data_IF_869131651829
#
_entry.id   IF_869131651829
#
_cell.length_a   1.000
_cell.length_b   1.000
_cell.length_c   1.000
_cell.angle_alpha   90.00
_cell.angle_beta   90.00
_cell.angle_gamma   90.00
#
_symmetry.space_group_name_H-M   'P 1'
#
loop_
_entity.id
_entity.type
_entity.pdbx_description
1 polymer ?
#
# COMPACT_ATOMS: atom_id res chain seq x y z
N UNK A 1 0.56 19.29 10.55
CA UNK A 1 0.78 17.99 9.50
C UNK A 1 1.55 18.69 8.40
N UNK A 2 2.88 16.93 8.21
CA UNK A 2 4.16 17.00 7.18
C UNK A 2 3.68 17.11 5.87
N UNK A 3 4.49 17.63 4.83
CA UNK A 3 3.69 17.58 3.41
C UNK A 3 3.52 16.54 3.10
N UNK A 4 3.78 15.39 3.23
CA UNK A 4 3.64 14.53 2.98
C UNK A 4 2.40 13.62 3.06
N UNK A 5 2.07 13.64 4.70
CA UNK A 5 0.26 13.67 5.08
C UNK A 5 -0.51 14.64 4.71
N UNK A 6 0.08 15.53 4.33
CA UNK A 6 -0.83 16.87 3.76
C UNK A 6 -1.17 16.13 1.88
N UNK A 7 -0.12 15.60 1.30
CA UNK A 7 -0.78 15.36 0.30
C UNK A 7 -1.67 13.78 0.35
N UNK A 8 -1.14 12.69 1.43
CA UNK A 8 -2.22 11.69 1.60
C UNK A 8 -3.71 12.40 1.85
N UNK A 9 -3.87 13.02 2.79
CA UNK A 9 -5.25 13.75 3.32
C UNK A 9 -6.03 14.31 2.29
N UNK A 10 -5.65 15.20 1.30
CA UNK A 10 -5.95 15.39 0.27
C UNK A 10 -6.44 14.25 -0.82
N UNK A 11 -5.92 13.28 -0.98
CA UNK A 11 -6.12 12.18 -1.73
C UNK A 11 -7.16 11.05 -1.48
N UNK A 12 -7.22 11.00 -0.20
CA UNK A 12 -8.24 10.16 1.08
C UNK A 12 -9.42 11.08 0.75
N UNK A 13 -9.25 12.14 1.05
CA UNK A 13 -10.29 13.09 0.62
C UNK A 13 -11.33 13.24 -0.80
N UNK A 14 -10.19 12.94 -2.08
CA UNK A 14 -10.45 13.21 -3.15
C UNK A 14 -11.12 11.52 -3.27
N UNK A 15 -10.59 10.73 -2.74
CA UNK A 15 -11.53 9.20 -3.04
C UNK A 15 -12.48 9.13 -2.45
N UNK A 16 -12.61 9.38 -0.96
CA UNK A 16 -14.12 9.54 -0.83
C UNK A 16 -14.91 9.95 -1.23
N UNK A 17 -14.64 11.50 -2.17
CA UNK A 17 -15.72 12.23 -2.53
C UNK A 17 -16.14 11.63 -4.04
N UNK A 18 -14.89 10.97 -4.65
CA UNK A 18 -15.26 10.06 -6.08
C UNK A 18 -16.52 9.09 -5.63
N UNK A 19 -16.33 8.28 -4.72
CA UNK A 19 -17.66 7.10 -4.27
C UNK A 19 -18.73 7.86 -3.27
N UNK A 20 -18.39 8.49 -2.85
CA UNK A 20 -20.13 9.69 -2.65
C UNK A 20 -20.19 9.99 -3.71
N UNK A 21 -21.69 9.53 -4.06
CA UNK A 21 -22.17 10.41 -5.18
C UNK A 21 -22.94 11.65 -4.51
N UNK A 22 -22.78 12.48 -5.32
CA UNK A 22 -23.45 14.15 -4.90
C UNK A 22 -24.71 14.40 -4.31
N UNK A 23 -24.74 13.56 -2.97
CA UNK A 23 -25.53 13.91 -1.74
C UNK A 23 -25.87 15.64 -2.09
N UNK A 24 -26.92 15.92 -2.27
CA UNK A 24 -27.77 17.33 -2.18
C UNK A 24 -27.67 17.47 -0.03
N UNK A 25 -26.91 16.96 0.84
CA UNK A 25 -26.35 17.33 2.14
C UNK A 25 -26.51 18.91 2.41
N UNK A 26 -27.81 19.00 3.41
CA UNK A 26 -27.69 20.28 3.50
C UNK A 26 -25.96 20.61 4.31
N UNK A 27 -26.01 21.66 4.48
CA UNK A 27 -24.64 22.61 4.75
C UNK A 27 -24.21 22.04 6.31
N UNK A 28 -23.56 21.26 6.36
CA UNK A 28 -22.91 20.58 7.51
C UNK A 28 -22.41 21.76 8.34
N UNK A 29 -22.09 21.76 9.61
CA UNK A 29 -21.64 23.16 10.60
C UNK A 29 -20.07 22.65 10.45
N UNK A 30 -19.10 23.39 10.82
CA UNK A 30 -18.17 22.16 11.04
C UNK A 30 -17.82 22.85 12.72
N UNK A 31 -17.56 21.58 12.91
CA UNK A 31 -17.00 21.60 14.32
C UNK A 31 -15.56 20.88 14.61
N UNK A 32 -15.38 20.76 15.94
CA UNK A 32 -13.92 20.73 16.46
C UNK A 32 -13.75 19.32 17.41
N UNK A 33 -12.86 18.69 17.13
CA UNK A 33 -12.40 17.54 18.41
C UNK A 33 -11.18 18.37 19.28
N UNK A 34 -11.90 18.36 20.72
CA UNK A 34 -10.16 19.10 21.40
C UNK A 34 -9.46 18.24 21.99
N UNK A 35 -10.04 16.94 22.13
CA UNK A 35 -9.05 16.30 22.66
C UNK A 35 -8.65 14.62 21.85
N UNK A 36 -7.37 14.18 22.22
CA UNK A 36 -7.45 12.36 21.09
C UNK A 36 -8.52 11.92 21.52
N UNK A 37 -8.97 11.37 22.77
CA UNK A 37 -9.35 10.49 22.94
C UNK A 37 -11.13 10.56 22.71
N UNK A 38 -11.67 11.67 22.31
CA UNK A 38 -12.58 11.52 21.86
C UNK A 38 -12.19 11.11 20.07
N UNK A 39 -11.16 11.35 19.88
CA UNK A 39 -11.31 11.19 18.48
C UNK A 39 -10.79 9.95 18.11
N UNK A 40 -10.10 8.98 19.12
CA UNK A 40 -9.67 7.51 19.25
C UNK A 40 -11.00 6.83 19.03
N UNK A 41 -11.90 7.56 19.95
CA UNK A 41 -13.34 6.49 20.24
C UNK A 41 -14.06 6.67 19.00
N UNK A 42 -14.03 7.84 18.36
CA UNK A 42 -15.32 8.30 17.06
C UNK A 42 -14.14 6.99 15.79
N UNK A 43 -12.96 6.88 15.90
CA UNK A 43 -12.46 6.18 14.94
C UNK A 43 -12.31 4.73 15.32
N UNK A 44 -12.11 4.24 16.68
CA UNK A 44 -12.48 2.68 16.83
C UNK A 44 -14.03 2.44 16.61
N UNK A 45 -14.81 3.24 16.96
CA UNK A 45 -16.35 2.83 16.61
C UNK A 45 -16.69 2.50 15.15
N UNK A 46 -15.98 3.85 14.50
CA UNK A 46 -16.54 3.26 12.90
C UNK A 46 -15.78 2.16 12.36
N UNK A 47 -14.70 1.53 12.67
CA UNK A 47 -14.12 0.51 12.60
C UNK A 47 -14.35 -0.87 12.80
N UNK A 48 -14.94 -0.64 13.77
CA UNK A 48 -15.98 -1.57 14.60
C UNK A 48 -17.43 -1.99 13.68
N UNK A 49 -18.04 -0.55 13.47
CA UNK A 49 -19.32 -0.70 12.55
C UNK A 49 -18.86 -0.86 11.16
N UNK A 50 -17.69 -0.74 10.80
CA UNK A 50 -17.77 -1.32 9.72
C UNK A 50 -17.32 -2.29 9.24
N UNK A 51 -16.51 -3.28 10.14
CA UNK A 51 -16.62 -4.97 10.47
C UNK A 51 -17.67 -5.47 10.74
N UNK A 52 -18.59 -5.02 11.32
CA UNK A 52 -19.86 -5.54 11.31
C UNK A 52 -20.55 -5.85 10.08
N UNK A 53 -20.40 -4.54 9.52
CA UNK A 53 -20.88 -4.56 8.42
C UNK A 53 -20.73 -4.76 7.04
N UNK A 54 -19.41 -5.50 7.21
CA UNK A 54 -18.34 -6.11 6.08
C UNK A 54 -19.01 -7.93 6.23
N UNK A 55 -19.20 -7.96 7.84
CA UNK A 55 -19.31 -9.28 8.38
C UNK A 55 -20.97 -10.25 7.81
N UNK A 56 -21.79 -8.72 7.69
CA UNK A 56 -23.11 -8.83 7.04
C UNK A 56 -23.26 -9.51 5.83
N UNK A 57 -21.98 -9.14 5.15
CA UNK A 57 -22.39 -8.98 3.37
C UNK A 57 -21.32 -10.14 3.09
N UNK A 58 -21.09 -11.33 1.87
CA UNK A 58 -20.07 -11.81 1.42
C UNK A 58 -19.24 -10.55 0.37
N UNK A 59 -18.49 -9.49 0.81
CA UNK A 59 -17.35 -8.41 0.37
C UNK A 59 -16.40 -8.81 0.70
N UNK A 60 -15.49 -9.39 1.28
CA UNK A 60 -14.75 -9.40 2.06
C UNK A 60 -13.51 -9.21 0.23
N UNK A 61 -13.47 -10.29 -0.64
CA UNK A 61 -12.83 -9.83 -1.76
C UNK A 61 -12.86 -8.69 -2.32
N UNK A 62 -14.11 -8.20 -2.37
CA UNK A 62 -14.62 -7.20 -2.87
C UNK A 62 -13.46 -5.50 -2.34
N UNK A 63 -13.74 -5.72 -0.53
CA UNK A 63 -13.13 -4.46 -0.24
C UNK A 63 -11.34 -5.16 -0.30
N UNK A 64 -10.92 -5.92 -0.31
CA UNK A 64 -9.44 -6.23 -0.34
C UNK A 64 -8.82 -5.57 -2.47
N UNK A 65 -9.87 -5.61 -2.93
CA UNK A 65 -9.49 -5.18 -4.07
C UNK A 65 -9.79 -3.66 -4.75
N UNK A 66 -10.72 -3.24 -3.64
CA UNK A 66 -10.95 -2.02 -3.63
C UNK A 66 -9.72 -1.45 -2.59
N UNK A 67 -9.34 -1.34 -2.18
CA UNK A 67 -8.28 -1.27 -0.75
C UNK A 67 -6.93 -0.71 -1.89
N UNK A 68 -6.36 -2.48 -3.11
CA UNK A 68 -5.72 -2.21 -3.73
C UNK A 68 -5.71 -1.03 -4.93
N UNK A 69 -6.82 -1.06 -6.03
CA UNK A 69 -7.29 0.05 -5.91
C UNK A 69 -6.89 1.57 -5.60
N UNK A 70 -7.82 1.97 -4.48
CA UNK A 70 -7.47 3.21 -3.79
C UNK A 70 -5.90 3.38 -3.75
N UNK A 71 -4.69 2.52 -3.20
CA UNK A 71 -3.30 2.85 -3.02
C UNK A 71 -2.77 2.65 -4.29
N UNK A 72 -3.22 2.33 -5.56
CA UNK A 72 -2.64 2.02 -6.74
C UNK A 72 -1.62 3.49 -7.60
N UNK A 73 -2.66 4.96 -7.28
CA UNK A 73 -1.48 6.16 -7.14
C UNK A 73 -0.54 6.36 -6.39
N UNK A 74 -0.59 5.97 -5.11
CA UNK A 74 0.44 5.99 -4.21
C UNK A 74 1.83 5.16 -4.41
N UNK A 75 2.91 6.19 -4.76
CA UNK A 75 4.20 5.68 -5.37
C UNK A 75 5.25 5.69 -4.38
N UNK A 76 5.21 6.05 -3.58
CA UNK A 76 6.10 6.86 -3.03
C UNK A 76 6.05 5.96 -1.64
N UNK A 77 7.23 4.88 -0.93
CA UNK A 77 7.36 4.65 0.13
C UNK A 77 7.07 5.49 1.58
N UNK A 78 7.44 6.36 1.76
CA UNK A 78 7.59 7.10 2.62
C UNK A 78 6.08 7.19 3.18
N UNK A 79 5.23 7.55 2.21
CA UNK A 79 3.11 7.70 2.19
C UNK A 79 2.88 6.44 2.34
N UNK A 80 3.46 5.64 1.93
CA UNK A 80 2.75 3.86 1.96
C UNK A 80 2.81 3.78 3.95
N UNK A 81 4.16 3.79 3.70
CA UNK A 81 4.71 3.56 5.21
C UNK A 81 3.78 4.47 6.23
N UNK A 82 3.41 5.80 6.00
CA UNK A 82 2.51 6.64 7.12
C UNK A 82 1.02 5.77 6.88
N UNK A 83 0.91 5.44 5.51
CA UNK A 83 -0.08 4.57 5.33
C UNK A 83 -0.75 3.58 6.39
N UNK A 84 -0.11 2.73 5.54
CA UNK A 84 0.02 1.03 6.49
C UNK A 84 0.23 1.41 7.94
N UNK A 85 0.83 2.63 8.84
CA UNK A 85 1.06 2.72 9.90
C UNK A 85 -0.32 3.55 10.44
N UNK A 86 -1.14 4.25 9.68
CA UNK A 86 -2.06 5.11 10.29
C UNK A 86 -3.68 4.14 9.85
N UNK A 87 -3.52 2.75 9.20
CA UNK A 87 -4.51 1.94 9.27
C UNK A 87 -4.97 1.13 10.05
N UNK A 88 -2.77 0.76 10.67
CA UNK A 88 -2.84 -0.83 11.33
C UNK A 88 -3.90 -0.26 12.59
N UNK A 89 -4.97 -1.53 12.66
CA UNK A 89 -5.67 -1.73 13.38
C UNK A 89 -7.22 -0.48 13.91
N UNK A 90 -7.55 -0.48 12.08
CA UNK A 90 -8.78 0.20 11.64
C UNK A 90 -8.96 -0.60 10.28
N UNK A 91 -8.01 -0.41 9.28
CA UNK A 91 -8.42 -1.02 8.20
C UNK A 91 -7.25 -2.17 7.61
N UNK A 92 -7.68 -3.10 7.95
CA UNK A 92 -6.56 -4.17 7.61
C UNK A 92 -6.64 -4.30 6.21
N UNK A 93 -7.36 -4.25 5.35
CA UNK A 93 -7.77 -4.21 4.01
C UNK A 93 -6.41 -3.13 3.48
N UNK A 94 -6.69 -2.07 4.02
CA UNK A 94 -5.59 -0.57 3.33
C UNK A 94 -4.21 -0.83 4.03
N UNK A 95 -4.12 -1.57 4.62
CA UNK A 95 -2.48 -1.84 5.91
C UNK A 95 -2.12 -2.53 5.00
N UNK A 96 -2.68 -4.07 4.76
CA UNK A 96 -2.28 -5.03 3.86
C UNK A 96 -1.86 -5.11 2.87
N UNK A 97 -2.85 -3.55 1.67
CA UNK A 97 -2.55 -3.24 0.54
C UNK A 97 -1.02 -2.50 0.67
N UNK A 98 -0.67 -1.73 1.65
CA UNK A 98 0.50 -0.95 1.76
C UNK A 98 1.60 -1.56 1.84
N UNK A 99 1.44 -2.54 2.57
CA UNK A 99 2.50 -3.23 3.16
C UNK A 99 2.84 -4.11 1.36
N UNK A 100 1.90 -4.94 1.09
CA UNK A 100 2.27 -5.41 -0.09
C UNK A 100 2.69 -4.71 -1.47
N UNK A 101 2.67 -3.25 -1.30
CA UNK A 101 3.02 -2.18 -2.58
C UNK A 101 4.54 -1.72 -2.00
N UNK A 102 4.57 -1.54 -0.83
CA UNK A 102 6.43 -1.47 -0.42
C UNK A 102 7.14 -2.40 -0.32
N UNK A 103 6.55 -4.07 -0.36
CA UNK A 103 7.48 -5.19 -0.80
C UNK A 103 7.76 -5.25 -2.28
N UNK A 104 6.46 -5.02 -3.06
CA UNK A 104 6.85 -4.54 -4.28
C UNK A 104 7.69 -3.26 -4.92
N UNK A 105 7.79 -2.55 -4.08
CA UNK A 105 8.74 -1.55 -4.35
C UNK A 105 10.46 -2.08 -4.00
N UNK A 106 10.69 -2.22 -2.99
CA UNK A 106 11.75 -3.02 -2.51
C UNK A 106 12.54 -3.77 -3.53
N UNK A 107 12.03 -5.18 -3.56
CA UNK A 107 12.08 -6.13 -4.60
C UNK A 107 12.31 -5.51 -6.42
N UNK A 108 11.47 -4.82 -6.72
CA UNK A 108 11.96 -3.87 -8.00
C UNK A 108 13.79 -3.62 -8.05
N UNK A 109 13.70 -2.77 -6.80
CA UNK A 109 14.87 -2.20 -6.32
C UNK A 109 16.57 -3.07 -6.32
N UNK A 110 16.22 -4.14 -5.80
CA UNK A 110 17.00 -5.27 -5.40
C UNK A 110 17.41 -6.45 -6.85
N UNK A 111 15.94 -6.51 -7.62
CA UNK A 111 16.53 -6.65 -8.89
C UNK A 111 17.09 -6.15 -9.98
N UNK A 112 16.72 -4.84 -9.92
CA UNK A 112 17.70 -3.33 -10.97
C UNK A 112 18.91 -3.50 -10.14
N UNK A 113 19.25 -3.39 -9.03
CA UNK A 113 20.65 -3.57 -8.91
C UNK A 113 21.28 -4.84 -9.08
N UNK A 114 20.68 -5.72 -9.05
CA UNK A 114 21.74 -7.49 -9.99
C UNK A 114 21.78 -7.28 -10.97
N UNK A 115 21.08 -6.69 -11.61
CA UNK A 115 21.12 -5.94 -13.26
C UNK A 115 22.58 -5.48 -13.61
N UNK A 116 22.71 -4.39 -12.65
CA UNK A 116 24.21 -3.21 -12.87
C UNK A 116 25.10 -3.52 -12.33
N UNK A 117 25.32 -4.74 -11.19
CA UNK A 117 26.44 -5.68 -10.69
C UNK A 117 26.81 -6.86 -11.73
N UNK A 118 26.05 -6.90 -13.05
CA UNK A 118 26.58 -7.91 -13.64
C UNK A 118 27.26 -7.93 -14.88
N UNK A 119 29.27 -7.44 -14.46
CA UNK A 119 29.71 -7.79 -15.33
C UNK A 119 30.40 -9.66 -14.70
N UNK A 120 29.45 -10.24 -14.98
CA UNK A 120 29.96 -11.94 -14.47
C UNK A 120 30.28 -12.82 -15.56
N UNK A 121 31.76 -12.00 -15.88
CA UNK A 121 32.47 -13.43 -16.37
C UNK A 121 32.49 -14.42 -16.23
N UNK A 122 31.67 -15.50 -16.98
CA UNK A 122 31.22 -16.69 -16.50
C UNK A 122 32.43 -17.81 -17.13
N UNK A 123 33.09 -18.32 -16.48
CA UNK A 123 34.30 -19.37 -17.62
C UNK A 123 33.41 -20.52 -17.86
N UNK A 124 32.52 -20.70 -18.58
CA UNK A 124 32.97 -21.78 -18.86
C UNK A 124 34.40 -23.02 -19.11
N UNK A 125 34.25 -23.72 -18.10
CA UNK A 125 35.69 -25.19 -18.26
C UNK A 125 35.61 -25.32 -19.94
N UNK A 126 37.29 -25.32 -20.00
CA UNK A 126 37.98 -25.85 -20.87
C UNK A 126 37.76 -27.32 -20.74
N UNK A 127 37.77 -28.00 -22.18
CA UNK A 127 37.65 -29.08 -22.63
C UNK A 127 38.58 -29.34 -23.53
N UNK A 128 39.76 -29.52 -23.42
CA UNK A 128 41.08 -29.72 -24.22
C UNK A 128 41.32 -31.14 -24.15
N UNK A 129 40.98 -32.28 -24.81
CA UNK A 129 42.25 -33.26 -24.54
C UNK A 129 42.63 -33.62 -26.17
N UNK A 130 43.95 -32.80 -26.24
CA UNK A 130 44.92 -33.27 -27.15
C UNK A 130 45.36 -34.82 -26.91
N UNK A 131 44.99 -36.04 -27.45
CA UNK A 131 45.63 -37.02 -27.61
C UNK A 131 46.30 -37.78 -28.80
N UNK A 132 47.50 -37.66 -28.90
CA UNK A 132 48.15 -38.26 -30.23
C UNK A 132 49.66 -38.35 -29.82
N UNK A 133 49.41 -40.33 -29.95
CA UNK A 133 50.38 -41.03 -30.30
C UNK A 133 49.64 -42.25 -30.96
N UNK A 134 50.31 -42.03 -32.18
CA UNK A 134 51.22 -43.13 -33.13
C UNK A 134 51.58 -44.10 -32.27
N UNK A 135 51.25 -45.52 -33.17
CA UNK A 135 52.09 -46.59 -33.78
C UNK A 135 51.50 -47.46 -34.60
#
# INVERSE_FOLDING_TARGET
MKPAGRALHRRLKDLACRWQKDTSLVKKTAWALYDGKSLEKIVDQIAGFVDELEKAFPVEAVCHKLAGIEIEEVEDEASLTMLKDAAGGIDEALSGAAARKIDAIAGRNSAKDVRMGGHARVHVGKCIHRGSCTS
#
